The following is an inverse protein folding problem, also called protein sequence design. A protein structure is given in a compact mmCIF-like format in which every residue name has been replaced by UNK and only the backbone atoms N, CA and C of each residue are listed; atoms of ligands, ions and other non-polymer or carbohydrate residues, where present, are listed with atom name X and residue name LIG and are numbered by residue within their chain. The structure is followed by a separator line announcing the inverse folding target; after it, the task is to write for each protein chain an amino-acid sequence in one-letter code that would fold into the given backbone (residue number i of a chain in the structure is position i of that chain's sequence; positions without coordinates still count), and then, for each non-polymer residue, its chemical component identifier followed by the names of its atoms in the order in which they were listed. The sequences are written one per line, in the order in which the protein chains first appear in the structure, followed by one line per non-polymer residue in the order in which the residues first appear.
data_IF_028555060548
#
_entry.id   IF_028555060548
#
_cell.length_a   1.000
_cell.length_b   1.000
_cell.length_c   1.000
_cell.angle_alpha   90.00
_cell.angle_beta   90.00
_cell.angle_gamma   90.00
#
_symmetry.space_group_name_H-M   'P 1'
#
loop_
_entity.id
_entity.type
_entity.pdbx_description
1 polymer ?
#
# COMPACT_ATOMS: atom_id res chain seq x y z
N UNK A 1 -15.32 -28.39 -10.32
CA UNK A 1 -15.51 -27.15 -9.96
C UNK A 1 -15.30 -26.76 -8.68
N UNK A 2 -15.51 -27.87 -7.63
CA UNK A 2 -15.29 -27.15 -6.04
C UNK A 2 -13.98 -26.79 -5.52
N UNK A 3 -12.74 -27.47 -6.15
CA UNK A 3 -11.12 -26.80 -5.36
C UNK A 3 -10.79 -25.59 -5.46
N UNK A 4 -11.59 -25.25 -7.13
CA UNK A 4 -11.43 -23.86 -7.33
C UNK A 4 -11.53 -22.79 -6.66
N UNK A 5 -12.97 -22.74 -5.89
CA UNK A 5 -13.74 -21.92 -5.13
C UNK A 5 -13.46 -21.87 -3.58
N UNK A 6 -12.87 -22.78 -3.11
CA UNK A 6 -12.68 -23.15 -1.67
C UNK A 6 -11.07 -22.43 -1.60
N UNK A 7 -10.19 -22.74 -2.66
CA UNK A 7 -8.46 -21.88 -2.35
C UNK A 7 -9.31 -20.41 -2.93
N UNK A 8 -9.79 -19.83 -3.36
CA UNK A 8 -10.34 -18.44 -3.84
C UNK A 8 -10.78 -18.01 -2.08
N UNK A 9 -11.85 -18.91 -1.26
CA UNK A 9 -12.30 -18.22 -0.08
C UNK A 9 -11.09 -18.54 1.32
N UNK A 10 -9.86 -18.81 0.96
CA UNK A 10 -9.07 -19.38 1.78
C UNK A 10 -7.82 -18.22 1.61
N UNK A 11 -7.79 -17.60 0.20
CA UNK A 11 -7.16 -16.22 0.08
C UNK A 11 -7.89 -15.34 0.33
N UNK A 12 -8.73 -15.04 0.38
CA UNK A 12 -9.48 -13.94 0.55
C UNK A 12 -9.66 -13.84 1.96
N UNK A 13 -9.90 -15.01 3.24
CA UNK A 13 -9.60 -15.14 4.14
C UNK A 13 -8.11 -14.24 4.80
N UNK A 14 -7.45 -15.22 4.83
CA UNK A 14 -6.02 -14.89 4.64
C UNK A 14 -5.82 -13.33 4.58
N UNK A 15 -6.06 -12.77 3.15
CA UNK A 15 -5.66 -11.28 3.27
C UNK A 15 -6.62 -10.39 4.24
N UNK A 16 -7.97 -10.55 4.43
CA UNK A 16 -8.90 -10.40 5.53
C UNK A 16 -8.05 -9.85 7.04
N UNK A 17 -7.52 -11.13 7.51
CA UNK A 17 -6.71 -11.59 8.81
C UNK A 17 -5.49 -10.55 8.60
N UNK A 18 -4.80 -11.02 7.23
CA UNK A 18 -3.64 -9.92 7.24
C UNK A 18 -3.59 -8.92 7.21
N UNK A 19 -4.88 -8.15 6.74
CA UNK A 19 -5.19 -6.80 6.64
C UNK A 19 -5.61 -5.79 8.16
N UNK A 20 -6.55 -7.37 8.97
CA UNK A 20 -6.77 -6.97 10.35
C UNK A 20 -5.68 -7.00 11.20
N UNK A 21 -4.90 -7.44 10.83
CA UNK A 21 -3.14 -8.07 11.82
C UNK A 21 -2.23 -6.69 12.17
N UNK A 22 -2.12 -6.10 10.38
CA UNK A 22 -1.40 -5.09 10.48
C UNK A 22 -1.99 -3.89 10.71
N UNK A 23 -3.48 -3.86 11.13
CA UNK A 23 -4.13 -2.68 11.52
C UNK A 23 -3.82 -2.44 12.85
N UNK A 24 -3.83 -3.78 13.34
CA UNK A 24 -3.80 -3.91 15.04
C UNK A 24 -1.98 -3.68 15.33
N UNK A 25 -1.73 -4.32 14.21
CA UNK A 25 0.44 -3.59 14.75
C UNK A 25 0.48 -2.06 14.21
N UNK A 26 0.15 -1.33 13.67
CA UNK A 26 -0.42 -0.48 13.51
C UNK A 26 -0.70 0.61 14.55
N UNK A 27 -1.79 0.09 15.80
CA UNK A 27 -2.34 0.86 16.63
C UNK A 27 -1.40 0.88 17.82
N UNK A 28 -1.11 -0.61 17.92
CA UNK A 28 0.40 -1.39 19.04
C UNK A 28 1.55 -1.18 19.11
N UNK A 29 2.54 -0.67 18.03
CA UNK A 29 4.00 -0.41 17.83
C UNK A 29 3.86 1.16 18.25
N UNK A 30 5.30 1.36 19.14
CA UNK A 30 5.67 2.47 19.49
C UNK A 30 6.41 3.08 18.13
N UNK A 31 6.44 4.32 18.22
CA UNK A 31 7.53 4.92 17.34
C UNK A 31 9.07 4.66 17.07
N UNK A 32 9.56 4.52 16.05
CA UNK A 32 10.31 3.90 15.63
C UNK A 32 11.62 5.21 15.81
N UNK A 33 12.79 4.88 15.63
CA UNK A 33 14.12 6.17 15.67
C UNK A 33 13.89 6.19 14.20
N UNK A 34 13.68 5.56 13.48
CA UNK A 34 13.35 6.16 11.97
C UNK A 34 12.30 7.07 11.80
N UNK A 35 11.34 7.01 12.24
CA UNK A 35 9.96 7.84 12.38
C UNK A 35 10.28 9.12 12.89
N UNK A 36 10.87 8.84 14.23
CA UNK A 36 11.06 10.22 15.05
C UNK A 36 12.28 11.10 13.76
N UNK A 37 13.11 10.47 13.41
CA UNK A 37 13.66 10.83 12.76
C UNK A 37 13.45 11.87 11.50
N UNK A 38 12.60 11.03 10.76
CA UNK A 38 11.40 11.71 9.59
C UNK A 38 10.58 13.08 10.14
N UNK A 39 9.81 12.74 11.22
CA UNK A 39 9.27 13.99 11.87
C UNK A 39 10.14 15.15 12.47
N UNK A 40 11.19 14.99 12.78
CA UNK A 40 12.30 15.91 12.99
C UNK A 40 13.15 16.67 12.61
N UNK A 41 13.28 15.72 11.25
CA UNK A 41 14.38 15.50 10.55
C UNK A 41 14.36 17.76 10.07
N UNK A 42 15.54 18.02 9.83
CA UNK A 42 15.41 19.85 9.19
C UNK A 42 15.34 19.76 7.69
N UNK A 43 15.78 18.67 7.26
CA UNK A 43 15.44 18.62 5.89
C UNK A 43 13.97 18.16 5.22
N UNK A 44 13.40 19.07 4.58
CA UNK A 44 11.65 18.71 4.00
C UNK A 44 11.99 17.63 2.67
N UNK A 45 11.74 16.57 3.33
CA UNK A 45 11.75 15.62 1.76
C UNK A 45 9.65 15.36 1.76
N UNK A 46 9.49 14.55 0.47
CA UNK A 46 7.77 14.45 0.86
C UNK A 46 7.34 13.49 2.22
N UNK A 47 7.80 12.43 2.93
CA UNK A 47 7.61 11.94 3.39
C UNK A 47 7.55 12.75 5.09
N UNK A 48 8.52 13.67 5.28
CA UNK A 48 8.90 14.35 6.67
C UNK A 48 7.64 15.37 6.22
N UNK A 49 7.56 15.91 5.18
CA UNK A 49 6.17 16.80 4.62
C UNK A 49 4.96 16.15 4.98
N UNK A 50 4.45 14.97 4.72
CA UNK A 50 3.52 14.28 5.11
C UNK A 50 3.02 14.10 6.50
N UNK A 51 4.28 13.39 6.97
CA UNK A 51 4.33 13.13 8.54
C UNK A 51 3.65 14.21 9.39
N UNK A 52 4.16 15.25 9.18
CA UNK A 52 4.68 16.61 10.01
C UNK A 52 3.08 17.22 10.00
N UNK A 53 2.20 17.36 8.67
CA UNK A 53 0.95 18.24 8.35
C UNK A 53 0.32 17.07 8.66
N UNK A 54 -0.16 15.66 8.82
CA UNK A 54 -1.12 15.21 9.77
C UNK A 54 -0.71 14.72 11.39
N UNK A 55 0.48 14.74 11.97
CA UNK A 55 1.23 14.74 12.76
C UNK A 55 0.67 15.98 13.87
N UNK A 56 0.47 16.93 13.08
CA UNK A 56 -0.25 18.74 13.86
C UNK A 56 -1.67 18.43 14.06
N UNK A 57 -2.76 17.64 13.26
CA UNK A 57 -3.78 17.67 13.76
C UNK A 57 -4.38 16.54 14.79
N UNK A 58 -3.57 15.18 14.57
CA UNK A 58 -3.88 14.00 15.30
C UNK A 58 -2.98 13.91 16.37
N UNK A 59 -1.96 14.12 16.58
CA UNK A 59 -1.04 14.16 17.81
C UNK A 59 -0.69 13.19 17.93
N UNK A 60 -0.89 11.42 17.42
CA UNK A 60 -0.97 10.43 17.58
C UNK A 60 -0.24 9.48 17.11
N UNK A 61 0.69 8.32 17.57
CA UNK A 61 1.60 7.81 17.01
C UNK A 61 1.32 6.86 15.83
N UNK A 62 0.21 6.41 15.66
CA UNK A 62 -0.67 5.92 14.42
C UNK A 62 -1.35 6.88 13.43
N UNK A 63 -0.95 8.18 13.80
CA UNK A 63 -1.16 9.09 12.58
C UNK A 63 -0.06 9.42 11.43
N UNK A 64 1.29 9.20 11.96
CA UNK A 64 2.20 9.53 11.04
C UNK A 64 2.08 8.36 10.21
N UNK A 65 1.43 6.99 10.23
CA UNK A 65 1.51 5.97 9.45
C UNK A 65 0.30 6.01 8.76
N UNK A 66 -0.93 6.78 9.18
CA UNK A 66 -2.36 6.18 8.11
C UNK A 66 -2.14 6.59 6.74
N UNK A 67 -1.52 7.51 6.56
CA UNK A 67 -1.27 7.88 5.01
C UNK A 67 -0.49 7.10 3.73
N UNK A 68 0.42 6.19 4.98
CA UNK A 68 0.78 5.26 4.25
C UNK A 68 0.82 3.76 4.39
N UNK A 69 -0.16 3.96 4.88
CA UNK A 69 -1.34 2.63 5.32
C UNK A 69 -2.18 2.63 4.10
N UNK A 70 -2.82 3.96 3.94
CA UNK A 70 -3.89 4.10 3.46
C UNK A 70 -3.16 4.11 1.49
N UNK A 71 -1.65 4.20 1.33
CA UNK A 71 -0.98 4.09 0.18
C UNK A 71 -0.94 2.44 -0.17
N UNK A 72 -0.71 1.88 0.81
CA UNK A 72 -0.11 0.91 0.95
C UNK A 72 -1.55 -0.24 0.17
N UNK A 73 -2.58 -0.52 0.87
CA UNK A 73 -3.60 -0.11 0.71
C UNK A 73 -4.16 -0.36 -0.89
N UNK A 74 -3.96 1.13 -0.96
CA UNK A 74 -4.48 1.85 -2.87
C UNK A 74 -3.76 1.04 -3.08
N UNK A 75 -2.51 0.31 -3.20
CA UNK A 75 -1.64 -0.10 -3.89
C UNK A 75 -1.84 -1.08 -4.17
N UNK A 76 -2.28 -2.57 -3.13
CA UNK A 76 -3.17 -3.43 -3.55
C UNK A 76 -4.07 -3.86 -4.32
N UNK A 77 -5.39 -2.37 -4.03
CA UNK A 77 -6.58 -2.21 -5.37
C UNK A 77 -6.15 -2.06 -6.29
N UNK A 78 -5.13 -1.22 -6.49
CA UNK A 78 -4.42 -0.87 -8.17
C UNK A 78 -3.77 -2.04 -8.94
N UNK A 79 -2.96 -2.84 -7.73
CA UNK A 79 -2.20 -4.19 -8.19
C UNK A 79 -3.53 -5.27 -8.78
N UNK A 80 -4.72 -5.44 -8.02
CA UNK A 80 -5.49 -6.08 -8.07
C UNK A 80 -6.41 -5.85 -9.38
N UNK A 81 -6.39 -4.62 -9.69
CA UNK A 81 -7.48 -4.39 -11.16
C UNK A 81 -6.32 -4.42 -12.51
N UNK A 82 -4.96 -4.51 -12.06
CA UNK A 82 -4.00 -4.30 -13.17
C UNK A 82 -4.16 -6.02 -13.51
N UNK A 83 -4.12 -7.36 -12.16
CA UNK A 83 -4.00 -8.42 -12.40
C UNK A 83 -5.32 -9.31 -13.36
N UNK A 84 -6.28 -8.02 -13.38
CA UNK A 84 -7.75 -8.66 -14.47
C UNK A 84 -7.13 -8.41 -15.74
N UNK A 85 -5.73 -8.12 -16.05
CA UNK A 85 -5.16 -7.83 -17.32
C UNK A 85 -4.38 -9.31 -17.82
N UNK A 86 -4.65 -9.97 -16.84
CA UNK A 86 -3.10 -11.18 -17.17
C UNK A 86 -3.91 -12.39 -16.92
N UNK A 87 -4.47 -12.49 -16.00
CA UNK A 87 -5.07 -13.35 -15.46
C UNK A 87 -6.90 -13.61 -15.76
N UNK A 88 -7.22 -14.60 -15.65
CA UNK A 88 -8.62 -14.76 -15.67
C UNK A 88 -9.03 -14.66 -14.33
N UNK A 89 -10.33 -13.70 -14.04
CA UNK A 89 -10.57 -13.14 -12.57
C UNK A 89 -11.36 -14.38 -11.52
N UNK A 90 -10.81 -15.45 -10.82
CA UNK A 90 -11.24 -16.36 -9.88
C UNK A 90 -9.99 -17.56 -10.64
N UNK A 91 -8.86 -17.14 -11.57
CA UNK A 91 -8.26 -18.37 -11.58
C UNK A 91 -7.14 -18.76 -10.24
N UNK A 92 -6.35 -19.66 -10.44
CA UNK A 92 -5.99 -20.01 -8.99
C UNK A 92 -3.85 -19.12 -9.08
N UNK A 93 -3.95 -18.73 -10.41
CA UNK A 93 -2.79 -17.65 -10.70
C UNK A 93 -3.36 -16.12 -10.26
N UNK A 94 -4.41 -15.89 -10.63
CA UNK A 94 -4.76 -14.97 -10.27
C UNK A 94 -4.79 -14.23 -8.44
N UNK A 95 -4.88 -15.45 -8.23
CA UNK A 95 -4.97 -15.04 -6.58
C UNK A 95 -3.63 -15.56 -6.09
N UNK A 96 -3.01 -16.15 -6.11
CA UNK A 96 -1.39 -16.55 -5.82
C UNK A 96 -0.09 -14.81 -6.46
N UNK A 97 -0.88 -14.35 -7.59
CA UNK A 97 0.23 -13.53 -7.53
C UNK A 97 -0.67 -12.49 -6.99
N UNK A 98 -1.89 -12.09 -6.45
CA UNK A 98 -2.19 -11.22 -5.29
C UNK A 98 -1.38 -11.60 -4.16
N UNK A 99 -1.36 -12.95 -3.61
CA UNK A 99 -0.74 -13.34 -2.44
C UNK A 99 0.18 -12.62 -2.46
N UNK A 100 1.19 -13.35 -3.64
CA UNK A 100 2.61 -12.78 -3.24
C UNK A 100 2.82 -11.63 -2.94
N UNK A 101 2.02 -10.87 -3.79
CA UNK A 101 2.30 -9.16 -3.95
C UNK A 101 2.33 -8.44 -2.28
N UNK A 102 0.89 -9.65 -1.84
CA UNK A 102 1.13 -9.02 -0.33
C UNK A 102 2.03 -8.86 0.49
N UNK A 103 2.41 -10.38 0.62
CA UNK A 103 3.16 -11.27 1.25
C UNK A 103 4.69 -10.44 1.19
N UNK A 104 4.61 -9.85 0.39
CA UNK A 104 6.20 -9.23 -0.29
C UNK A 104 6.59 -8.16 1.01
N UNK A 105 8.01 -8.41 1.48
CA UNK A 105 8.20 -7.90 2.68
C UNK A 105 8.39 -6.26 2.45
N UNK A 106 8.77 -5.94 1.78
CA UNK A 106 8.68 -4.83 1.14
C UNK A 106 7.01 -3.99 1.65
N UNK A 107 6.23 -4.86 0.71
CA UNK A 107 4.57 -4.31 0.76
C UNK A 107 4.09 -4.47 2.27
N UNK A 108 4.46 -5.13 2.48
CA UNK A 108 3.89 -5.87 4.43
C UNK A 108 4.82 -4.84 5.18
N UNK A 109 6.09 -4.37 4.90
CA UNK A 109 6.49 -3.03 6.28
C UNK A 109 5.98 -2.06 5.65
N UNK A 110 5.82 -1.49 4.63
CA UNK A 110 5.09 -0.54 3.82
C UNK A 110 3.68 -0.27 4.65
N UNK A 111 3.25 -1.03 4.94
CA UNK A 111 1.94 -0.95 5.96
C UNK A 111 1.49 -0.53 7.43
N UNK A 112 2.89 -0.82 7.99
CA UNK A 112 3.32 -0.49 9.74
C UNK A 112 4.30 0.41 9.90
N UNK A 113 5.07 0.55 8.55
CA UNK A 113 6.15 1.55 9.12
C UNK A 113 5.99 2.70 8.27
N UNK A 114 6.24 3.93 8.01
CA UNK A 114 6.67 4.58 7.47
C UNK A 114 7.85 4.59 6.68
N UNK A 115 7.54 4.71 5.51
CA UNK A 115 8.54 3.95 4.20
C UNK A 115 8.55 5.13 2.86
N UNK A 116 10.07 5.03 2.67
CA UNK A 116 9.99 5.86 1.34
C UNK A 116 9.55 5.42 -0.05
N UNK A 117 9.79 3.64 -0.07
CA UNK A 117 9.26 3.12 -1.05
C UNK A 117 7.71 2.87 -0.96
N UNK A 118 7.08 3.31 -0.07
CA UNK A 118 5.38 3.22 -0.29
C UNK A 118 4.29 3.89 -0.91
N UNK A 119 5.35 5.59 -1.54
CA UNK A 119 4.91 6.35 -2.12
C UNK A 119 5.02 6.33 -3.60
N UNK A 120 6.67 5.63 -3.53
CA UNK A 120 6.48 5.09 -5.27
C UNK A 120 6.37 4.30 -5.91
N UNK A 121 5.82 3.08 -5.14
CA UNK A 121 5.39 1.92 -5.23
C UNK A 121 3.69 2.23 -5.67
N UNK A 122 3.29 2.56 -5.15
CA UNK A 122 1.87 3.19 -5.54
C UNK A 122 1.67 4.27 -6.77
N UNK A 123 2.38 5.17 -6.26
CA UNK A 123 2.34 6.20 -7.83
C UNK A 123 2.66 4.97 -8.70
N UNK A 124 3.96 4.03 -9.27
CA UNK A 124 4.13 3.42 -10.26
C UNK A 124 3.07 2.49 -10.75
N UNK A 125 1.90 1.58 -9.59
CA UNK A 125 0.78 1.05 -10.08
C UNK A 125 0.06 1.89 -10.42
N UNK A 126 0.14 3.22 -9.91
CA UNK A 126 -1.08 4.30 -10.48
C UNK A 126 -0.85 4.45 -12.04
N UNK A 127 -0.19 4.59 -12.56
CA UNK A 127 0.91 4.91 -13.63
C UNK A 127 0.22 3.99 -14.54
N UNK A 128 0.54 2.60 -14.29
CA UNK A 128 0.70 1.52 -14.99
C UNK A 128 -1.09 1.52 -15.16
N UNK A 129 -2.01 1.69 -14.25
CA UNK A 129 -3.19 1.51 -14.31
C UNK A 129 -3.85 2.55 -14.92
N UNK A 130 -3.63 3.80 -15.09
CA UNK A 130 -3.68 5.13 -15.31
C UNK A 130 -3.63 4.83 -16.98
N UNK A 131 -2.23 4.71 -17.51
CA UNK A 131 -2.34 4.33 -18.61
C UNK A 131 -3.16 3.33 -19.22
N UNK A 132 -3.18 2.21 -18.67
CA UNK A 132 -4.32 1.14 -18.94
C UNK A 132 -6.02 1.46 -19.23
N UNK A 133 -6.78 2.62 -18.36
CA UNK A 133 -7.61 3.35 -18.48
C UNK A 133 -8.07 4.34 -19.24
N UNK A 134 -6.89 4.69 -19.83
CA UNK A 134 -6.30 5.70 -20.71
C UNK A 134 -6.82 7.35 -20.21
N UNK A 135 -6.21 6.92 -18.56
CA UNK A 135 -6.72 8.69 -18.04
C UNK A 135 -5.39 9.17 -17.94
N UNK A 136 -5.63 10.25 -18.93
CA UNK A 136 -3.92 11.02 -19.53
C UNK A 136 -3.79 11.68 -18.14
N UNK A 137 -5.10 12.53 -17.73
CA UNK A 137 -4.49 13.46 -16.68
C UNK A 137 -3.63 13.12 -15.58
N UNK A 138 -4.53 11.69 -15.00
CA UNK A 138 -4.11 11.29 -13.86
C UNK A 138 -2.38 10.43 -14.17
N UNK A 139 -2.47 10.18 -15.61
CA UNK A 139 -1.08 9.29 -15.92
C UNK A 139 0.01 10.50 -15.54
N UNK A 140 -0.48 11.39 -15.68
CA UNK A 140 0.72 13.06 -16.31
C UNK A 140 0.64 13.36 -14.48
N UNK A 141 0.07 13.61 -14.23
CA UNK A 141 0.05 14.25 -12.57
C UNK A 141 0.91 12.79 -11.96
N UNK A 142 0.33 11.41 -11.95
CA UNK A 142 1.41 10.26 -11.16
C UNK A 142 3.21 10.57 -11.29
N UNK A 143 3.07 10.72 -13.15
CA UNK A 143 4.49 10.71 -13.30
C UNK A 143 5.06 11.67 -12.93
N UNK A 144 4.30 13.09 -12.74
CA UNK A 144 5.51 14.33 -12.19
C UNK A 144 5.63 14.26 -10.68
N UNK A 145 4.50 13.89 -10.04
CA UNK A 145 4.69 13.56 -8.69
C UNK A 145 5.47 12.27 -8.27
N UNK A 146 6.40 11.54 -9.22
CA UNK A 146 7.37 10.37 -9.01
C UNK A 146 8.96 10.94 -9.07
N UNK A 147 8.77 12.01 -9.94
CA UNK A 147 10.01 12.87 -10.51
C UNK A 147 10.40 13.87 -9.35
#
# INVERSE_FOLDING_TARGET
MGKCEISKRAIDSVTILFLLGVLVLLFMTPFSQTEANILFSRHITIESFLVRNIFQYFHSDWSMRILFFLFSVGSIVLYRSILESYFEKNSSYYNLALLIFILLPGVTLSFILVNYATIPIFLTLLIVYSYKKEFNILLVLAMVLLL
#
